data_IF_421342924632
#
_entry.id   IF_421342924632
#
_cell.length_a   1.000
_cell.length_b   1.000
_cell.length_c   1.000
_cell.angle_alpha   90.00
_cell.angle_beta   90.00
_cell.angle_gamma   90.00
#
_symmetry.space_group_name_H-M   'P 1'
#
loop_
_entity.id
_entity.type
_entity.pdbx_description
1 polymer ?
#
# COMPACT_ATOMS: atom_id res chain seq x y z
N UNK A 1 -3.29 13.12 -9.88
CA UNK A 1 -2.78 12.35 -8.58
C UNK A 1 -3.21 11.04 -8.56
N UNK A 2 -2.39 10.64 -8.73
CA UNK A 2 -3.25 9.12 -8.46
C UNK A 2 -2.49 8.74 -6.45
N UNK A 3 -3.23 8.43 -5.46
CA UNK A 3 -3.45 8.28 -3.95
C UNK A 3 -2.67 6.72 -4.20
N UNK A 4 -1.73 6.72 -3.35
CA UNK A 4 -0.98 5.46 -3.46
C UNK A 4 -0.90 5.17 -1.98
N UNK A 5 -0.93 3.93 -1.21
CA UNK A 5 -0.37 3.16 -0.28
C UNK A 5 0.20 1.94 -0.35
N UNK A 6 1.43 1.80 0.40
CA UNK A 6 2.44 0.75 0.22
C UNK A 6 1.85 -0.05 1.48
N UNK A 7 1.92 -1.46 1.10
CA UNK A 7 1.86 -2.69 2.47
C UNK A 7 2.65 -3.36 2.74
N UNK A 8 3.69 -2.90 3.69
CA UNK A 8 5.36 -3.94 3.98
C UNK A 8 6.02 -2.74 3.62
N UNK A 9 5.80 -1.49 3.96
CA UNK A 9 6.50 -0.25 3.26
C UNK A 9 7.91 0.04 4.27
N UNK A 10 8.38 -0.77 5.46
CA UNK A 10 9.50 -1.15 6.07
C UNK A 10 9.93 -2.21 5.22
N UNK A 11 9.64 -2.86 4.55
CA UNK A 11 10.60 -3.49 3.33
C UNK A 11 11.33 -3.16 2.54
N UNK A 12 12.39 -4.69 2.27
CA UNK A 12 13.17 -4.24 1.09
C UNK A 12 12.31 -3.19 -0.13
N UNK A 13 11.44 -4.45 -0.70
CA UNK A 13 10.80 -3.81 -1.86
C UNK A 13 9.98 -2.48 -1.46
N UNK A 14 9.27 -2.56 -0.19
CA UNK A 14 7.88 -1.74 -0.13
C UNK A 14 8.80 -0.55 0.18
N UNK A 15 9.78 -0.34 0.47
CA UNK A 15 10.81 1.36 0.59
C UNK A 15 11.14 1.82 -0.20
N UNK A 16 11.75 0.85 -0.87
CA UNK A 16 11.77 1.03 -2.76
C UNK A 16 10.77 1.84 -3.67
N UNK A 17 9.38 0.70 -3.69
CA UNK A 17 8.02 1.38 -3.63
C UNK A 17 7.73 2.90 -3.40
N UNK A 18 7.91 3.13 -1.62
CA UNK A 18 7.73 4.26 -1.18
C UNK A 18 8.52 5.36 -2.33
N UNK A 19 9.76 5.26 -1.91
CA UNK A 19 10.60 6.25 -2.40
C UNK A 19 10.35 6.49 -4.47
N UNK A 20 9.89 5.50 -5.41
CA UNK A 20 9.28 5.46 -6.51
C UNK A 20 8.10 6.52 -6.49
N UNK A 21 7.21 6.28 -5.82
CA UNK A 21 5.97 7.06 -5.46
C UNK A 21 6.23 8.13 -5.28
N UNK A 22 7.01 8.57 -4.25
CA UNK A 22 7.07 9.78 -4.02
C UNK A 22 7.69 10.89 -4.99
N UNK A 23 8.80 9.90 -6.05
CA UNK A 23 9.39 10.45 -6.94
C UNK A 23 9.01 10.62 -8.52
N UNK A 24 7.50 10.15 -8.53
CA UNK A 24 6.40 10.65 -9.60
C UNK A 24 5.91 11.56 -9.68
N UNK A 25 5.51 12.14 -10.90
CA UNK A 25 5.10 13.82 -10.73
C UNK A 25 3.61 13.52 -10.84
N UNK A 26 2.85 12.07 -11.03
CA UNK A 26 1.69 11.89 -10.87
C UNK A 26 0.76 11.42 -9.89
N UNK A 27 1.52 10.97 -8.82
CA UNK A 27 1.07 9.61 -7.70
C UNK A 27 1.96 10.62 -6.46
N UNK A 28 1.13 10.47 -5.20
CA UNK A 28 0.96 10.96 -4.15
C UNK A 28 1.06 9.63 -3.05
N UNK A 29 1.79 9.62 -2.23
CA UNK A 29 2.16 8.25 -1.24
C UNK A 29 1.48 9.55 -0.17
N UNK A 30 0.11 8.32 0.14
CA UNK A 30 -0.95 9.10 0.98
C UNK A 30 -0.53 8.35 2.31
N UNK A 31 -0.12 6.27 2.23
CA UNK A 31 -0.32 5.50 3.25
C UNK A 31 0.79 4.73 2.69
N UNK A 32 1.33 4.33 4.52
CA UNK A 32 2.17 3.29 4.51
C UNK A 32 2.08 2.80 5.54
N UNK A 33 2.30 1.35 5.72
CA UNK A 33 1.65 0.33 5.98
C UNK A 33 2.28 -1.25 6.90
N UNK A 34 2.84 -1.47 7.93
CA UNK A 34 3.77 -2.18 7.80
C UNK A 34 2.58 -3.33 8.93
N UNK A 35 3.56 -4.23 9.39
CA UNK A 35 2.78 -5.61 10.64
C UNK A 35 2.05 -5.56 11.60
N UNK A 36 2.98 -3.89 12.30
CA UNK A 36 2.28 -3.83 13.62
C UNK A 36 0.63 -2.45 13.40
N UNK A 37 0.46 -1.68 11.97
CA UNK A 37 -0.43 -0.89 11.84
C UNK A 37 -1.70 -1.52 11.43
N UNK A 38 -2.71 -0.63 11.08
CA UNK A 38 -4.14 -0.67 11.08
C UNK A 38 -3.98 -0.57 9.06
N UNK A 39 -4.86 -1.64 8.82
CA UNK A 39 -5.31 -1.25 6.99
C UNK A 39 -6.44 -0.34 7.18
N UNK A 40 -6.45 0.36 7.92
CA UNK A 40 -7.40 1.21 8.02
C UNK A 40 -6.74 2.90 7.62
N UNK A 41 -5.63 2.66 7.51
CA UNK A 41 -4.89 4.08 7.67
C UNK A 41 -4.85 3.60 6.18
N UNK A 42 -5.00 2.91 4.56
CA UNK A 42 -4.92 3.08 3.61
C UNK A 42 -6.78 3.42 3.22
N UNK A 43 -7.66 3.98 4.13
CA UNK A 43 -8.87 4.62 3.78
C UNK A 43 -9.07 5.51 2.78
N UNK A 44 -9.12 5.80 1.56
CA UNK A 44 -9.39 6.78 0.53
C UNK A 44 -8.08 6.37 -0.30
N UNK A 45 -7.35 5.46 -0.18
CA UNK A 45 -6.37 5.72 -1.00
C UNK A 45 -6.79 4.55 -2.09
N UNK A 46 -6.53 5.18 -3.78
CA UNK A 46 -6.73 4.75 -4.87
C UNK A 46 -6.11 3.07 -5.02
N UNK A 47 -5.05 3.11 -5.18
CA UNK A 47 -4.38 2.53 -4.89
C UNK A 47 -3.45 1.30 -4.06
N UNK A 48 -3.14 0.30 -3.73
CA UNK A 48 -2.24 -0.39 -2.94
C UNK A 48 -1.35 -0.84 -3.48
N UNK A 49 0.06 -0.85 -3.21
CA UNK A 49 0.69 -2.38 -3.60
C UNK A 49 1.27 -2.51 -2.56
N UNK A 50 1.51 -4.06 -2.72
CA UNK A 50 1.50 -4.89 -1.87
C UNK A 50 2.39 -5.90 -1.51
N UNK A 51 3.30 -5.68 -0.94
CA UNK A 51 4.91 -6.48 -0.67
C UNK A 51 5.15 -6.83 0.63
N UNK A 52 4.08 -7.84 0.74
CA UNK A 52 4.21 -8.47 2.08
C UNK A 52 4.18 -10.22 1.64
N UNK A 53 4.57 -10.39 2.76
CA UNK A 53 4.62 -12.33 3.12
C UNK A 53 3.69 -13.06 2.24
N UNK A 54 3.25 -14.28 1.87
CA UNK A 54 2.06 -14.82 1.33
C UNK A 54 1.40 -15.55 2.29
N UNK A 55 1.72 -15.34 3.97
CA UNK A 55 0.92 -15.24 4.97
C UNK A 55 -0.35 -14.51 5.32
N UNK A 56 0.13 -13.32 4.49
CA UNK A 56 -0.68 -11.55 4.93
C UNK A 56 -1.60 -11.30 3.57
N UNK A 57 -0.81 -11.78 2.29
CA UNK A 57 -1.08 -10.98 0.91
C UNK A 57 -2.74 -11.19 1.15
N UNK A 58 -3.02 -12.74 1.85
CA UNK A 58 -4.70 -12.66 0.70
C UNK A 58 -5.35 -12.05 2.26
N UNK A 59 -5.10 -11.93 3.31
CA UNK A 59 -5.62 -10.70 4.01
C UNK A 59 -6.16 -9.47 3.71
N UNK A 60 -4.52 -8.91 3.00
CA UNK A 60 -4.87 -7.37 2.72
C UNK A 60 -5.37 -6.76 1.79
N UNK A 61 -5.24 -8.52 0.46
CA UNK A 61 -6.25 -8.11 -0.47
C UNK A 61 -7.87 -8.09 -0.11
N UNK A 62 -8.01 -9.28 0.89
CA UNK A 62 -9.07 -8.91 0.85
C UNK A 62 -9.62 -7.40 1.67
N UNK A 63 -9.24 -7.27 2.60
CA UNK A 63 -9.42 -5.87 2.74
C UNK A 63 -9.29 -4.87 2.03
N UNK A 64 -8.56 -4.63 0.58
CA UNK A 64 -8.36 -3.36 -0.14
C UNK A 64 -9.88 -3.24 -1.06
N UNK A 65 -9.78 -4.67 -1.48
CA UNK A 65 -11.34 -5.51 -2.13
C UNK A 65 -12.29 -5.07 -1.99
N UNK A 66 -12.69 -5.16 -0.45
CA UNK A 66 -14.10 -4.91 0.65
C UNK A 66 -14.23 -3.56 0.92
N UNK A 67 -12.90 -2.49 0.70
CA UNK A 67 -12.64 -1.18 0.65
C UNK A 67 -12.88 -0.79 -0.63
N UNK A 68 -12.86 -1.42 -1.37
CA UNK A 68 -12.49 -0.20 -3.15
C UNK A 68 -11.37 0.23 -3.26
N UNK A 69 -10.61 -0.33 -2.59
CA UNK A 69 -8.90 0.27 -2.74
C UNK A 69 -8.68 -0.91 -4.22
N UNK A 70 -8.08 -0.30 -5.13
CA UNK A 70 -7.34 -1.03 -5.81
C UNK A 70 -5.78 -1.81 -5.25
N UNK A 71 -5.62 -2.27 -5.74
CA UNK A 71 -4.31 -3.24 -4.93
C UNK A 71 -3.39 -4.39 -6.66
N UNK A 72 -2.22 -3.78 -6.40
CA UNK A 72 -1.03 -4.72 -7.58
C UNK A 72 -0.26 -5.16 -6.56
#
# INVERSE_FOLDING_TARGET
MIRVGVIGAQGKMGSQTALAVRSADDLELVAQVDVDDDLADLAGVDVAVDFTHPAAVMHNIGWCVAHGVNVV
#
